data_IF_285367879249
#
_entry.id   IF_285367879249
#
_cell.length_a   1.000
_cell.length_b   1.000
_cell.length_c   1.000
_cell.angle_alpha   90.00
_cell.angle_beta   90.00
_cell.angle_gamma   90.00
#
_symmetry.space_group_name_H-M   'P 1'
#
loop_
_entity.id
_entity.type
_entity.pdbx_description
1 polymer ?
#
# COMPACT_ATOMS: atom_id res chain seq x y z
N UNK A 1 5.47 -25.48 -15.96
CA UNK A 1 5.38 -24.83 -14.35
C UNK A 1 3.80 -25.33 -14.13
N UNK A 2 2.65 -25.21 -13.32
CA UNK A 2 2.01 -25.51 -12.66
C UNK A 2 1.24 -24.17 -13.10
N UNK A 3 0.25 -23.90 -13.40
CA UNK A 3 -0.47 -23.12 -14.03
C UNK A 3 -0.55 -21.95 -13.06
N UNK A 4 -0.49 -20.63 -12.83
CA UNK A 4 -0.71 -19.74 -12.11
C UNK A 4 -2.40 -19.84 -11.47
N UNK A 5 -3.39 -19.84 -12.07
CA UNK A 5 -4.82 -20.62 -11.27
C UNK A 5 -5.08 -21.48 -10.45
N UNK A 6 -3.82 -23.11 -11.15
CA UNK A 6 -3.88 -23.86 -10.34
C UNK A 6 -3.11 -23.43 -8.68
N UNK A 7 -2.02 -22.99 -8.80
CA UNK A 7 -1.22 -22.37 -8.13
C UNK A 7 -2.18 -21.50 -6.69
N UNK A 8 -3.02 -20.62 -7.43
CA UNK A 8 -3.67 -20.05 -6.72
C UNK A 8 -4.67 -20.55 -5.90
N UNK A 9 -5.29 -21.29 -6.53
CA UNK A 9 -6.33 -22.04 -6.03
C UNK A 9 -5.91 -23.33 -4.47
N UNK A 10 -4.87 -23.82 -4.90
CA UNK A 10 -4.17 -24.02 -4.11
C UNK A 10 -3.76 -23.51 -2.80
N UNK A 11 -3.42 -22.46 -2.86
CA UNK A 11 -3.29 -21.16 -1.74
C UNK A 11 -4.78 -21.21 -1.04
N UNK A 12 -5.33 -20.68 -2.04
CA UNK A 12 -6.84 -20.35 -1.42
C UNK A 12 -7.62 -21.85 -0.35
N UNK A 13 -7.42 -22.93 -1.29
CA UNK A 13 -8.08 -24.20 -0.61
C UNK A 13 -7.07 -24.70 0.48
N UNK A 14 -5.51 -24.50 0.17
CA UNK A 14 -5.36 -25.18 1.69
C UNK A 14 -5.23 -24.80 2.96
N UNK A 15 -5.54 -25.42 4.03
CA UNK A 15 -5.61 -25.34 5.51
C UNK A 15 -3.89 -25.77 6.02
N UNK A 16 -3.34 -24.88 6.38
CA UNK A 16 -2.00 -25.33 6.75
C UNK A 16 -2.41 -25.95 7.98
N UNK A 17 -3.29 -26.11 8.83
CA UNK A 17 -3.51 -27.40 9.99
C UNK A 17 -3.65 -28.36 9.77
N UNK A 18 -4.26 -28.50 8.36
CA UNK A 18 -4.53 -30.44 7.87
C UNK A 18 -3.72 -30.56 7.68
N UNK A 19 -3.02 -29.84 6.75
CA UNK A 19 -1.88 -30.28 5.84
C UNK A 19 -0.62 -30.69 6.97
N UNK A 20 -0.38 -29.86 8.03
CA UNK A 20 1.02 -29.81 9.17
C UNK A 20 0.54 -31.42 9.52
N UNK A 21 -0.93 -31.47 10.13
CA UNK A 21 -1.56 -32.29 10.87
C UNK A 21 -1.30 -34.02 10.52
N UNK A 22 -1.74 -33.85 9.29
CA UNK A 22 -0.57 -35.27 8.80
C UNK A 22 0.63 -36.11 9.03
N UNK A 23 1.48 -35.02 9.15
CA UNK A 23 3.05 -35.57 9.49
C UNK A 23 3.05 -35.04 11.12
N UNK A 24 2.96 -34.31 11.91
CA UNK A 24 3.02 -33.74 12.97
C UNK A 24 1.83 -33.73 13.46
N UNK A 25 2.05 -34.15 15.55
CA UNK A 25 0.72 -34.15 16.05
C UNK A 25 0.37 -33.05 16.86
N UNK A 26 -0.40 -32.74 16.37
CA UNK A 26 -0.80 -31.05 16.45
C UNK A 26 -1.50 -31.04 17.87
N UNK A 27 -1.61 -30.45 19.14
CA UNK A 27 -2.11 -30.43 20.46
C UNK A 27 -2.93 -28.77 19.82
N UNK A 28 -4.41 -28.39 20.49
CA UNK A 28 -4.57 -27.50 20.60
C UNK A 28 -4.10 -26.53 21.76
N UNK A 29 -3.68 -25.12 21.29
CA UNK A 29 -2.96 -24.19 22.60
C UNK A 29 -3.80 -22.41 21.75
N UNK A 30 -5.52 -22.66 22.64
CA UNK A 30 -5.64 -21.58 21.96
C UNK A 30 -6.45 -21.38 20.81
N UNK A 31 -5.95 -20.07 19.92
CA UNK A 31 -6.58 -19.73 18.61
C UNK A 31 -5.06 -20.87 17.45
N UNK A 32 -4.19 -21.09 18.54
CA UNK A 32 -3.44 -21.61 17.36
C UNK A 32 -3.05 -23.16 18.09
N UNK A 33 -2.17 -24.21 17.05
CA UNK A 33 -1.63 -25.39 17.40
C UNK A 33 -0.53 -25.59 17.81
N UNK A 34 0.18 -25.94 18.94
CA UNK A 34 1.50 -26.41 19.28
C UNK A 34 1.77 -28.04 18.81
N UNK A 35 2.95 -28.78 18.72
CA UNK A 35 3.70 -29.56 18.85
C UNK A 35 5.23 -29.67 19.10
N UNK A 36 5.37 -30.91 19.38
CA UNK A 36 7.47 -31.19 19.39
C UNK A 36 8.03 -31.08 17.92
N UNK A 37 9.01 -30.29 17.99
CA UNK A 37 9.72 -29.80 16.56
C UNK A 37 9.76 -31.62 15.43
N UNK A 38 9.28 -30.97 14.94
CA UNK A 38 9.53 -32.23 13.54
C UNK A 38 11.22 -32.21 13.19
N UNK A 39 11.74 -30.95 13.15
CA UNK A 39 13.30 -30.64 12.61
C UNK A 39 14.15 -30.91 13.96
N UNK A 40 14.16 -30.71 15.02
CA UNK A 40 14.99 -31.23 16.19
C UNK A 40 14.08 -31.77 17.10
N UNK A 41 15.29 -32.42 17.74
CA UNK A 41 14.65 -33.93 19.16
C UNK A 41 14.36 -33.12 20.07
N UNK A 42 13.30 -32.86 20.97
CA UNK A 42 12.71 -32.13 21.43
C UNK A 42 11.75 -33.00 22.66
N UNK A 43 12.02 -31.99 24.18
CA UNK A 43 10.90 -33.11 24.84
C UNK A 43 9.35 -31.77 25.48
N UNK A 44 9.80 -30.45 24.96
CA UNK A 44 9.11 -29.52 25.10
C UNK A 44 8.65 -28.81 23.79
N UNK A 45 6.99 -29.02 23.62
CA UNK A 45 6.37 -28.12 21.93
C UNK A 45 7.27 -26.69 22.21
N UNK A 46 7.86 -26.96 20.84
CA UNK A 46 8.46 -25.34 20.17
C UNK A 46 8.12 -25.68 18.87
N UNK A 47 7.04 -26.15 18.27
CA UNK A 47 6.62 -26.09 17.27
C UNK A 47 4.96 -25.31 16.98
N UNK A 48 4.62 -24.16 16.32
CA UNK A 48 3.57 -23.68 16.50
C UNK A 48 2.69 -23.49 14.72
N UNK A 49 1.80 -23.69 15.04
CA UNK A 49 0.77 -23.39 13.47
C UNK A 49 -0.39 -22.43 13.94
N UNK A 50 -0.31 -21.42 13.13
CA UNK A 50 -1.14 -20.22 13.49
C UNK A 50 -2.45 -20.34 12.31
N UNK A 51 -3.14 -21.21 11.74
CA UNK A 51 -4.19 -20.96 10.82
C UNK A 51 -5.20 -20.02 10.59
N UNK A 52 -5.31 -18.82 11.42
CA UNK A 52 -5.21 -17.42 10.93
C UNK A 52 -4.52 -16.46 10.06
N UNK A 53 -3.20 -17.03 10.90
CA UNK A 53 -1.70 -16.34 9.50
C UNK A 53 -1.61 -17.28 8.51
N UNK A 54 -2.00 -18.37 8.52
CA UNK A 54 -1.76 -19.84 7.76
C UNK A 54 -0.18 -19.83 7.32
N UNK A 55 0.63 -19.74 8.23
CA UNK A 55 1.90 -19.62 8.40
C UNK A 55 1.97 -21.00 9.88
N UNK A 56 3.33 -21.70 9.90
CA UNK A 56 3.98 -22.54 11.15
C UNK A 56 5.43 -21.75 11.42
N UNK A 57 5.87 -21.97 12.85
CA UNK A 57 6.76 -21.13 12.87
C UNK A 57 7.18 -22.76 14.17
N UNK A 58 8.64 -23.02 13.90
CA UNK A 58 9.24 -23.79 14.70
C UNK A 58 10.30 -23.17 15.68
N UNK A 59 10.07 -23.04 17.03
CA UNK A 59 11.05 -21.89 17.76
C UNK A 59 12.54 -22.37 18.07
N UNK A 60 12.41 -23.98 17.70
CA UNK A 60 13.77 -24.73 18.36
C UNK A 60 14.91 -24.47 16.93
N UNK A 61 14.54 -25.04 16.00
CA UNK A 61 15.22 -25.12 14.31
C UNK A 61 15.74 -23.43 14.37
N UNK A 62 14.39 -22.39 14.51
CA UNK A 62 14.03 -21.48 14.12
C UNK A 62 13.70 -21.25 12.66
N UNK A 63 13.25 -22.46 12.09
CA UNK A 63 12.45 -22.68 10.75
C UNK A 63 11.03 -22.37 11.04
N UNK A 64 10.20 -21.98 9.84
CA UNK A 64 9.57 -21.43 9.87
C UNK A 64 8.67 -20.52 8.07
N UNK A 65 7.28 -20.70 7.82
CA UNK A 65 6.75 -20.52 6.52
C UNK A 65 5.15 -20.57 6.62
N UNK A 66 4.88 -20.94 5.26
CA UNK A 66 3.30 -21.38 4.59
C UNK A 66 3.74 -22.53 4.41
N UNK A 67 2.48 -23.09 4.18
CA UNK A 67 2.12 -24.57 4.20
C UNK A 67 2.96 -25.37 2.87
N UNK A 68 3.52 -24.61 1.88
CA UNK A 68 4.19 -24.96 1.20
C UNK A 68 6.07 -25.59 1.78
N UNK A 69 6.45 -24.02 2.17
CA UNK A 69 7.74 -24.11 3.07
C UNK A 69 7.93 -25.45 4.01
N UNK A 70 6.59 -25.73 4.67
CA UNK A 70 6.46 -26.65 5.35
C UNK A 70 6.65 -28.33 5.09
N UNK A 71 6.39 -28.28 3.84
CA UNK A 71 6.39 -29.66 3.00
C UNK A 71 8.16 -29.75 2.04
N UNK A 72 8.53 -27.96 2.11
CA UNK A 72 9.63 -28.28 1.26
C UNK A 72 10.91 -28.18 2.37
N UNK A 73 11.12 -27.98 3.47
CA UNK A 73 11.44 -28.49 5.17
C UNK A 73 11.84 -30.03 5.53
N UNK A 74 10.47 -30.06 5.60
CA UNK A 74 9.96 -31.38 6.08
C UNK A 74 10.19 -32.64 5.13
N UNK A 75 9.57 -32.76 3.74
CA UNK A 75 9.55 -33.48 3.52
C UNK A 75 10.49 -33.54 1.74
N UNK A 76 11.68 -32.16 1.98
CA UNK A 76 12.48 -31.96 1.23
C UNK A 76 11.93 -31.77 -0.58
N UNK A 77 10.91 -31.52 -0.54
CA UNK A 77 9.89 -30.96 -1.70
C UNK A 77 10.46 -30.06 -2.38
N UNK A 78 10.46 -30.35 -3.61
CA UNK A 78 10.85 -29.15 -4.53
C UNK A 78 9.42 -28.03 -4.48
N UNK A 79 9.60 -26.79 -4.56
CA UNK A 79 7.80 -25.91 -4.64
C UNK A 79 7.26 -26.46 -5.53
N UNK A 80 7.19 -27.02 -6.83
CA UNK A 80 6.30 -27.81 -7.81
C UNK A 80 6.05 -29.01 -7.43
N UNK A 81 6.65 -29.68 -6.87
CA UNK A 81 6.54 -31.30 -5.40
C UNK A 81 5.97 -30.95 -5.10
N UNK A 82 5.52 -30.11 -4.19
CA UNK A 82 5.03 -29.38 -2.89
C UNK A 82 3.68 -29.07 -3.59
N UNK A 83 3.49 -27.99 -4.51
CA UNK A 83 2.31 -27.97 -4.76
C UNK A 83 1.17 -28.83 -5.66
N UNK A 84 1.86 -29.85 -6.40
CA UNK A 84 1.47 -31.06 -6.75
C UNK A 84 1.05 -31.67 -4.97
N UNK A 85 1.63 -31.97 -4.19
CA UNK A 85 1.36 -32.52 -3.37
C UNK A 85 -0.32 -32.15 -2.93
N UNK A 86 0.12 -30.61 -2.53
CA UNK A 86 -1.26 -30.19 -2.07
C UNK A 86 -2.65 -30.23 -3.16
N UNK A 87 -1.93 -30.26 -4.22
CA UNK A 87 -3.33 -29.93 -5.07
C UNK A 87 -3.99 -31.20 -5.31
N UNK A 88 -2.95 -32.52 -5.44
CA UNK A 88 -3.82 -33.97 -5.03
C UNK A 88 -4.14 -34.24 -4.01
N UNK A 89 -3.97 -33.36 -2.46
CA UNK A 89 -4.57 -33.90 -1.64
C UNK A 89 -6.13 -32.98 -1.49
N UNK A 90 -6.22 -32.09 -1.84
CA UNK A 90 -7.40 -31.35 -2.35
C UNK A 90 -8.25 -31.29 -3.32
N UNK A 91 -8.06 -32.41 -4.48
CA UNK A 91 -8.68 -32.95 -5.32
C UNK A 91 -8.64 -31.67 -6.70
N UNK A 92 -7.53 -31.10 -6.44
CA UNK A 92 -7.28 -29.49 -7.50
C UNK A 92 -6.81 -30.31 -8.74
N UNK A 93 -7.51 -29.82 -10.03
CA UNK A 93 -6.81 -30.53 -11.35
C UNK A 93 -5.23 -29.63 -11.68
N UNK A 94 -4.52 -30.20 -11.64
CA UNK A 94 -3.58 -29.46 -12.43
C UNK A 94 -3.43 -28.92 -13.74
N UNK A 95 -4.02 -27.87 -14.22
CA UNK A 95 -3.36 -27.36 -15.16
C UNK A 95 -1.67 -27.47 -15.53
N UNK A 96 -0.74 -27.84 -16.52
CA UNK A 96 0.44 -27.72 -16.42
C UNK A 96 0.63 -26.97 -18.06
N UNK A 97 1.33 -25.76 -17.62
CA UNK A 97 1.52 -24.50 -18.27
C UNK A 97 3.34 -24.51 -18.67
N UNK A 98 3.20 -24.80 -20.90
CA UNK A 98 4.57 -24.73 -20.89
C UNK A 98 4.81 -22.96 -21.43
N UNK A 99 5.74 -22.24 -20.23
CA UNK A 99 5.64 -21.02 -20.94
C UNK A 99 6.48 -20.73 -21.91
N UNK A 100 5.50 -20.03 -22.76
CA UNK A 100 5.51 -19.75 -23.97
C UNK A 100 7.25 -18.56 -24.06
N UNK A 101 8.13 -18.79 -24.87
CA UNK A 101 8.90 -17.99 -25.10
C UNK A 101 8.69 -16.47 -24.95
N UNK A 102 7.75 -16.23 -25.85
CA UNK A 102 7.46 -14.34 -24.89
C UNK A 102 7.33 -14.49 -23.72
N UNK A 103 6.44 -15.42 -22.73
CA UNK A 103 6.42 -15.27 -21.34
C UNK A 103 7.76 -15.36 -20.18
N UNK A 104 8.80 -16.20 -20.91
CA UNK A 104 10.09 -16.35 -20.73
C UNK A 104 10.49 -14.52 -20.81
N UNK A 105 10.52 -14.29 -21.61
CA UNK A 105 10.80 -13.14 -22.35
C UNK A 105 10.96 -11.99 -21.71
N UNK A 106 9.28 -11.73 -21.34
CA UNK A 106 8.52 -10.98 -20.37
C UNK A 106 8.92 -11.23 -19.00
N UNK A 107 9.01 -12.22 -18.38
CA UNK A 107 9.75 -12.34 -16.75
C UNK A 107 10.89 -11.95 -16.35
N UNK A 108 12.00 -12.30 -17.68
CA UNK A 108 13.05 -12.19 -17.83
C UNK A 108 13.35 -10.30 -17.50
N UNK A 109 12.63 -9.72 -18.68
CA UNK A 109 12.47 -8.20 -18.75
C UNK A 109 12.29 -7.33 -17.27
N UNK A 110 10.96 -8.20 -16.58
CA UNK A 110 10.60 -7.77 -15.65
C UNK A 110 11.86 -7.65 -14.29
N UNK A 111 12.35 -8.70 -14.06
CA UNK A 111 13.14 -9.37 -13.13
C UNK A 111 14.40 -7.84 -13.72
N UNK A 112 14.88 -8.09 -14.82
CA UNK A 112 15.81 -7.15 -15.48
C UNK A 112 15.75 -5.71 -14.90
N UNK A 113 14.40 -5.29 -14.76
CA UNK A 113 14.07 -4.04 -14.10
C UNK A 113 14.30 -3.84 -12.91
N UNK A 114 13.59 -5.30 -12.28
CA UNK A 114 13.53 -5.16 -10.63
C UNK A 114 15.29 -4.95 -10.27
N UNK A 115 16.14 -5.71 -10.69
CA UNK A 115 17.43 -5.65 -10.37
C UNK A 115 17.99 -4.27 -10.43
N UNK A 116 18.09 -3.37 -11.48
CA UNK A 116 18.40 -2.37 -11.92
C UNK A 116 17.37 -1.14 -10.99
N UNK A 117 16.57 -1.37 -10.49
CA UNK A 117 15.69 -0.29 -9.74
C UNK A 117 16.11 -0.89 -8.34
N UNK A 118 16.70 -1.85 -7.48
CA UNK A 118 17.77 -2.28 -6.21
C UNK A 118 18.60 -1.46 -6.74
N UNK A 119 19.23 -1.70 -7.72
CA UNK A 119 20.58 -1.02 -7.94
C UNK A 119 20.89 0.50 -7.48
N UNK A 120 19.62 0.98 -8.11
CA UNK A 120 19.16 2.56 -8.29
C UNK A 120 19.04 3.32 -6.66
N UNK A 121 18.55 2.58 -5.87
CA UNK A 121 18.30 2.46 -4.42
C UNK A 121 19.51 2.39 -3.85
N UNK A 122 20.69 1.73 -4.19
CA UNK A 122 21.77 1.50 -3.76
C UNK A 122 22.46 2.81 -3.83
N UNK A 123 22.97 3.14 -5.32
CA UNK A 123 23.15 4.28 -5.46
C UNK A 123 22.84 5.54 -4.90
N UNK A 124 21.50 5.77 -4.95
CA UNK A 124 20.59 7.25 -4.30
C UNK A 124 21.07 7.30 -2.87
N UNK A 125 21.01 6.30 -1.87
CA UNK A 125 21.33 5.54 -0.49
C UNK A 125 22.95 6.04 -0.09
N UNK A 126 23.94 5.49 -1.19
CA UNK A 126 25.39 5.98 -0.91
C UNK A 126 25.07 7.46 -1.04
N UNK A 127 24.55 7.81 -2.28
CA UNK A 127 25.12 9.15 -2.44
C UNK A 127 24.41 9.80 -1.38
N UNK A 128 23.44 9.80 -0.73
CA UNK A 128 22.96 10.28 0.76
C UNK A 128 23.92 10.67 1.63
N UNK A 129 24.49 9.35 1.53
CA UNK A 129 25.30 9.25 3.00
C UNK A 129 27.07 9.42 2.66
N UNK A 130 27.29 8.99 1.51
CA UNK A 130 28.65 9.55 0.84
C UNK A 130 29.27 10.73 0.46
N UNK A 131 28.45 11.37 -0.35
CA UNK A 131 28.66 12.42 -1.31
C UNK A 131 28.61 13.80 -0.42
N UNK A 132 29.38 14.50 -0.87
CA UNK A 132 29.24 15.89 -0.86
C UNK A 132 28.34 16.65 -0.69
N UNK A 133 27.35 16.55 -1.86
CA UNK A 133 26.01 16.90 -2.24
C UNK A 133 25.17 16.23 -1.41
N UNK A 134 24.88 15.15 -0.94
CA UNK A 134 24.00 14.44 -0.66
C UNK A 134 23.86 15.08 1.15
N UNK A 135 25.43 14.70 1.57
CA UNK A 135 25.35 15.69 3.02
C UNK A 135 24.97 16.68 2.74
N UNK A 136 25.31 17.78 2.27
CA UNK A 136 25.29 19.19 2.18
C UNK A 136 23.79 19.63 1.85
N UNK A 137 23.36 18.61 1.54
CA UNK A 137 21.83 19.13 0.59
C UNK A 137 20.60 18.04 0.98
N UNK A 138 21.09 16.85 0.33
CA UNK A 138 20.03 15.94 1.10
C UNK A 138 19.66 15.51 2.37
N UNK A 139 20.56 15.14 3.21
CA UNK A 139 20.60 14.88 4.71
C UNK A 139 20.00 16.08 5.45
N UNK A 140 20.93 17.65 4.88
CA UNK A 140 20.29 19.12 5.77
C UNK A 140 18.96 18.88 5.66
N UNK A 141 18.03 18.54 4.40
CA UNK A 141 16.51 18.90 3.82
C UNK A 141 16.30 17.77 4.99
N UNK A 142 16.53 16.34 5.12
CA UNK A 142 15.32 15.12 5.89
C UNK A 142 15.77 15.53 7.41
N UNK A 143 17.17 16.08 7.55
CA UNK A 143 17.15 16.60 9.32
C UNK A 143 16.06 18.23 9.56
N UNK A 144 16.01 18.90 8.56
CA UNK A 144 15.00 20.20 8.74
C UNK A 144 13.79 19.52 8.58
N UNK A 145 13.32 18.48 8.09
CA UNK A 145 12.05 17.75 8.19
C UNK A 145 11.75 16.96 9.41
N UNK A 146 13.41 16.63 10.79
CA UNK A 146 13.29 16.01 11.72
C UNK A 146 13.37 14.56 11.85
N UNK A 147 13.49 14.42 10.08
CA UNK A 147 13.62 12.70 9.80
C UNK A 147 15.16 12.17 11.23
N UNK A 148 14.95 11.03 11.53
CA UNK A 148 16.10 10.40 12.05
C UNK A 148 16.95 9.66 11.27
N UNK A 149 18.08 9.58 11.09
CA UNK A 149 19.18 9.00 10.52
C UNK A 149 18.74 7.04 10.34
N UNK A 150 17.65 7.18 11.52
CA UNK A 150 17.20 5.19 11.58
C UNK A 150 16.19 5.57 10.64
N UNK A 151 15.03 6.55 10.55
CA UNK A 151 14.04 6.66 9.40
C UNK A 151 14.76 6.84 8.47
N UNK A 152 15.72 7.54 8.04
CA UNK A 152 16.04 7.13 6.59
C UNK A 152 16.79 6.48 6.42
N UNK A 153 17.48 5.39 6.84
CA UNK A 153 18.20 4.32 6.78
C UNK A 153 16.70 3.41 6.64
N UNK A 154 15.79 3.14 7.26
CA UNK A 154 14.20 2.47 7.36
C UNK A 154 13.71 2.45 6.36
N UNK A 155 13.84 3.71 5.77
CA UNK A 155 12.74 4.17 4.39
C UNK A 155 13.99 3.71 2.98
N UNK A 156 15.07 3.89 3.41
CA UNK A 156 16.50 3.65 1.72
C UNK A 156 16.17 4.80 1.63
N UNK A 157 15.80 6.31 2.27
CA UNK A 157 15.87 7.42 1.25
C UNK A 157 17.03 8.30 0.78
N UNK A 158 16.95 8.59 -0.28
CA UNK A 158 18.58 8.64 -0.79
C UNK A 158 18.61 9.97 -1.55
N UNK A 159 19.42 10.54 -2.55
CA UNK A 159 19.85 11.31 -3.54
C UNK A 159 20.10 11.13 -4.91
N UNK A 160 19.75 11.99 -5.63
CA UNK A 160 20.30 12.06 -6.91
C UNK A 160 20.52 13.46 -7.13
N UNK A 161 22.65 13.17 -7.66
CA UNK A 161 22.93 14.37 -7.30
C UNK A 161 22.70 15.24 -8.26
N UNK A 162 22.96 16.75 -8.40
CA UNK A 162 22.78 17.59 -9.55
C UNK A 162 23.26 17.52 -10.70
N UNK A 163 23.49 16.46 -10.93
CA UNK A 163 24.48 16.46 -12.45
C UNK A 163 23.91 15.69 -13.13
N UNK A 164 23.37 15.72 -14.37
CA UNK A 164 22.69 15.44 -15.63
C UNK A 164 22.94 13.61 -15.84
N UNK A 165 24.10 13.04 -15.75
CA UNK A 165 24.23 11.93 -16.42
C UNK A 165 24.94 10.76 -14.85
N UNK A 166 25.26 11.57 -14.05
CA UNK A 166 26.12 10.41 -12.65
C UNK A 166 25.44 9.36 -12.35
N UNK A 167 24.03 9.38 -12.53
CA UNK A 167 23.67 7.91 -12.67
C UNK A 167 23.28 7.09 -13.95
N UNK A 168 23.14 7.92 -14.56
CA UNK A 168 23.29 6.78 -15.61
C UNK A 168 24.50 6.51 -16.68
N UNK A 169 25.76 7.02 -16.35
CA UNK A 169 27.25 6.87 -16.58
C UNK A 169 27.57 5.85 -15.88
N UNK A 170 27.01 5.57 -14.17
CA UNK A 170 27.72 4.91 -13.76
C UNK A 170 27.14 3.66 -13.67
N UNK A 171 25.46 3.53 -14.07
CA UNK A 171 25.02 2.37 -14.21
C UNK A 171 25.36 1.67 -15.55
N UNK A 172 25.66 2.51 -16.97
CA UNK A 172 26.11 2.23 -17.80
C UNK A 172 27.89 1.19 -17.73
N UNK A 173 28.44 1.46 -16.76
CA UNK A 173 29.77 1.25 -16.48
C UNK A 173 29.61 0.30 -15.50
N UNK A 174 28.38 -0.03 -14.69
CA UNK A 174 28.15 -1.17 -13.98
C UNK A 174 27.82 -2.63 -14.38
N UNK A 175 27.83 -2.01 -16.14
CA UNK A 175 26.86 -3.17 -17.03
C UNK A 175 25.74 -3.23 -17.29
N UNK A 176 24.49 -2.38 -16.60
CA UNK A 176 23.15 -1.89 -16.92
C UNK A 176 22.93 -1.47 -18.46
N UNK A 177 22.03 -1.63 -18.97
CA UNK A 177 21.90 -1.26 -20.51
C UNK A 177 20.77 -0.17 -20.50
N UNK A 178 21.09 0.36 -21.33
CA UNK A 178 20.40 2.36 -21.55
C UNK A 178 19.15 1.75 -21.58
N UNK A 179 18.46 0.59 -22.42
CA UNK A 179 17.12 0.18 -22.03
C UNK A 179 16.54 -0.12 -21.04
N UNK A 180 17.49 -1.15 -20.75
CA UNK A 180 16.70 -1.02 -18.82
C UNK A 180 16.65 0.02 -17.66
N UNK A 181 17.80 0.73 -18.25
CA UNK A 181 17.62 2.28 -17.37
C UNK A 181 16.05 3.08 -18.20
N UNK A 182 15.88 3.06 -19.13
CA UNK A 182 14.88 3.93 -19.86
C UNK A 182 13.33 2.89 -19.56
N UNK A 183 13.56 1.79 -19.41
CA UNK A 183 12.17 1.23 -19.37
C UNK A 183 11.86 1.21 -17.69
N UNK A 184 13.37 1.26 -17.11
CA UNK A 184 12.66 1.80 -15.27
C UNK A 184 12.51 2.57 -15.38
N UNK A 185 12.38 3.47 -15.83
CA UNK A 185 12.15 5.40 -15.83
C UNK A 185 12.87 6.23 -14.83
N UNK A 186 14.41 5.91 -14.63
CA UNK A 186 15.59 5.74 -14.20
C UNK A 186 16.18 7.34 -15.14
N UNK A 187 16.33 6.49 -16.28
CA UNK A 187 17.28 7.89 -17.57
C UNK A 187 16.25 8.19 -18.44
N UNK A 188 16.16 9.60 -18.97
CA UNK A 188 15.58 10.05 -20.24
C UNK A 188 16.50 9.65 -21.65
N UNK A 189 16.28 9.34 -22.56
CA UNK A 189 16.87 8.86 -23.88
C UNK A 189 16.25 10.27 -25.04
N UNK A 190 16.91 11.26 -25.54
CA UNK A 190 16.71 11.59 -26.26
C UNK A 190 17.20 11.33 -27.60
N UNK A 191 16.25 11.05 -28.60
CA UNK A 191 16.69 10.74 -29.50
C UNK A 191 17.81 11.83 -30.73
N UNK A 192 18.61 11.26 -31.21
CA UNK A 192 19.80 12.15 -32.19
C UNK A 192 18.89 12.92 -33.23
N UNK A 193 18.98 14.11 -33.42
CA UNK A 193 18.10 15.27 -34.75
C UNK A 193 19.71 15.62 -35.12
N UNK A 194 18.86 16.10 -36.56
CA UNK A 194 19.87 16.54 -37.43
C UNK A 194 21.22 17.16 -36.85
N UNK A 195 21.09 18.22 -35.69
CA UNK A 195 22.17 18.53 -35.46
C UNK A 195 22.51 18.13 -34.15
N UNK A 196 22.41 17.28 -33.53
CA UNK A 196 22.62 16.65 -31.82
C UNK A 196 22.26 15.35 -31.39
N UNK A 197 23.92 15.13 -31.16
CA UNK A 197 23.68 13.16 -31.10
C UNK A 197 22.64 12.91 -29.80
N UNK A 198 22.56 11.56 -29.87
CA UNK A 198 21.78 11.33 -29.02
C UNK A 198 21.79 11.39 -27.78
N UNK A 199 21.31 11.44 -27.13
CA UNK A 199 21.80 11.70 -25.69
C UNK A 199 20.95 10.95 -24.28
N UNK A 200 21.20 10.61 -23.42
CA UNK A 200 20.94 9.60 -22.15
C UNK A 200 21.14 10.24 -20.73
N UNK A 201 20.09 11.16 -19.67
CA UNK A 201 20.46 11.53 -19.39
C UNK A 201 19.48 11.04 -17.82
N UNK A 202 19.95 11.45 -16.58
CA UNK A 202 19.34 11.52 -15.01
C UNK A 202 18.01 11.97 -15.43
N UNK A 203 16.69 10.79 -14.91
CA UNK A 203 15.54 12.17 -14.81
C UNK A 203 15.46 12.73 -13.43
N UNK A 204 16.20 11.81 -12.60
CA UNK A 204 15.94 12.27 -10.73
C UNK A 204 16.84 13.60 -10.41
N UNK A 205 17.48 14.25 -11.66
CA UNK A 205 18.87 14.92 -11.31
C UNK A 205 18.03 16.10 -10.07
N UNK A 206 19.22 16.36 -9.27
CA UNK A 206 19.07 17.04 -8.34
C UNK A 206 17.63 16.96 -7.03
N UNK A 207 17.53 15.67 -6.90
CA UNK A 207 16.52 15.25 -5.97
C UNK A 207 16.58 14.70 -4.79
N UNK A 208 15.69 14.67 -3.46
CA UNK A 208 15.98 13.72 -2.67
C UNK A 208 14.92 12.52 -2.65
N UNK A 209 15.25 11.61 -2.55
CA UNK A 209 14.44 10.35 -3.38
C UNK A 209 13.92 9.37 -2.35
N UNK A 210 12.41 8.89 -2.82
CA UNK A 210 12.07 7.95 -1.90
C UNK A 210 11.63 6.57 -2.71
N UNK A 211 12.21 5.47 -2.19
CA UNK A 211 11.97 4.55 -2.98
C UNK A 211 10.35 4.14 -2.76
N UNK A 212 9.47 3.31 -3.62
CA UNK A 212 8.46 2.73 -3.71
C UNK A 212 8.71 1.15 -3.97
N UNK A 213 8.02 0.78 -2.87
CA UNK A 213 8.23 -0.73 -1.97
C UNK A 213 7.26 -1.59 -2.88
N UNK A 214 6.83 -2.63 -3.35
CA UNK A 214 5.92 -3.47 -3.28
C UNK A 214 5.85 -4.14 -1.71
N UNK A 215 4.62 -4.39 -1.90
CA UNK A 215 3.87 -5.57 -0.53
C UNK A 215 4.98 -6.39 -0.36
N UNK A 216 5.96 -7.10 -1.13
CA UNK A 216 7.27 -7.98 -0.92
C UNK A 216 8.04 -7.57 -0.56
N UNK A 217 8.55 -5.56 -0.84
CA UNK A 217 9.98 -4.99 -0.70
C UNK A 217 10.36 -5.14 -1.55
N UNK A 218 10.24 -5.62 -2.70
CA UNK A 218 11.18 -5.34 -4.40
C UNK A 218 11.03 -3.85 -4.43
N UNK A 219 12.21 -3.01 -5.01
CA UNK A 219 11.94 -1.64 -5.15
C UNK A 219 11.03 -1.35 -6.94
N UNK A 220 9.59 -0.37 -7.03
CA UNK A 220 9.20 -0.73 -8.28
C UNK A 220 9.18 0.83 -8.85
N UNK A 221 10.16 1.71 -8.14
CA UNK A 221 10.48 3.01 -8.53
C UNK A 221 10.64 4.01 -7.48
N UNK A 222 10.81 5.01 -7.94
CA UNK A 222 11.16 6.30 -7.14
C UNK A 222 9.90 7.37 -7.28
N UNK A 223 9.30 8.48 -6.08
CA UNK A 223 9.46 9.69 -5.77
C UNK A 223 10.81 10.40 -5.73
N UNK A 224 10.37 11.73 -6.27
CA UNK A 224 11.55 12.90 -6.25
C UNK A 224 11.24 13.78 -6.08
N UNK A 225 11.65 14.56 -5.19
CA UNK A 225 11.20 15.87 -4.33
C UNK A 225 12.75 16.75 -5.01
N UNK A 226 12.66 17.59 -5.77
CA UNK A 226 13.52 18.58 -6.13
C UNK A 226 13.72 20.49 -4.88
N UNK A 227 15.03 20.19 -4.55
CA UNK A 227 15.08 20.96 -3.51
C UNK A 227 15.63 22.34 -4.29
N UNK A 228 16.20 22.77 -5.11
CA UNK A 228 16.53 23.76 -6.17
C UNK A 228 15.56 24.69 -6.14
N UNK A 229 15.78 26.29 -7.06
CA UNK A 229 14.86 26.95 -6.94
C UNK A 229 14.32 27.26 -8.42
N UNK A 230 14.34 26.22 -9.01
CA UNK A 230 14.10 25.99 -10.42
C UNK A 230 11.81 26.29 -10.43
N UNK A 231 10.85 27.50 -10.37
CA UNK A 231 10.14 27.35 -10.52
C UNK A 231 9.30 26.92 -11.82
N UNK A 232 10.14 26.30 -12.64
CA UNK A 232 9.47 25.13 -13.85
C UNK A 232 9.43 24.18 -13.27
N UNK A 233 10.53 23.23 -12.58
CA UNK A 233 10.05 21.65 -12.56
C UNK A 233 9.52 21.47 -11.41
N UNK A 234 8.62 20.45 -11.67
CA UNK A 234 7.89 19.84 -11.16
C UNK A 234 8.18 19.85 -9.14
N UNK A 235 7.36 20.11 -8.51
CA UNK A 235 7.85 20.05 -7.08
C UNK A 235 8.39 18.27 -6.70
N UNK A 236 7.52 18.03 -7.10
CA UNK A 236 7.49 16.33 -6.69
C UNK A 236 7.76 15.42 -7.99
N UNK A 237 8.13 14.24 -8.09
CA UNK A 237 8.05 13.66 -9.71
C UNK A 237 7.95 12.09 -8.86
N UNK A 238 7.60 11.62 -9.49
CA UNK A 238 7.19 9.86 -9.51
C UNK A 238 7.73 9.65 -10.73
N UNK A 239 8.57 8.00 -10.81
CA UNK A 239 8.81 7.02 -12.08
C UNK A 239 7.49 7.20 -12.89
N UNK A 240 7.74 7.47 -14.56
CA UNK A 240 6.71 7.12 -15.22
C UNK A 240 5.94 5.58 -14.93
N UNK A 241 5.16 4.87 -15.57
CA UNK A 241 4.45 3.92 -16.02
C UNK A 241 5.08 2.83 -16.43
N UNK A 242 5.70 1.39 -15.49
CA UNK A 242 6.64 0.53 -16.20
C UNK A 242 5.77 -0.75 -16.00
N UNK A 243 6.81 -2.35 -16.36
CA UNK A 243 6.01 -3.42 -16.43
C UNK A 243 5.93 -3.55 -14.64
N UNK A 244 7.37 -2.99 -13.97
CA UNK A 244 6.82 -3.02 -12.48
C UNK A 244 6.11 -2.61 -11.66
N UNK A 245 5.76 -1.12 -12.57
CA UNK A 245 5.46 -0.15 -11.58
C UNK A 245 4.08 0.75 -12.21
N UNK A 246 3.35 0.31 -11.29
CA UNK A 246 1.53 0.95 -12.08
C UNK A 246 1.21 1.94 -10.70
N UNK A 247 1.39 3.22 -11.17
CA UNK A 247 1.04 4.39 -9.60
C UNK A 247 -0.26 3.78 -9.24
N UNK A 248 -1.46 3.77 -10.21
CA UNK A 248 -2.68 3.27 -9.61
C UNK A 248 -2.70 1.73 -8.92
N UNK A 249 -1.43 0.96 -9.09
CA UNK A 249 -1.95 0.09 -7.93
C UNK A 249 -0.73 -0.58 -6.61
N UNK A 250 -0.01 0.67 -6.40
CA UNK A 250 0.81 0.89 -5.38
C UNK A 250 0.29 2.05 -4.74
N UNK A 251 0.72 1.65 -3.18
CA UNK A 251 0.88 2.63 -2.25
C UNK A 251 2.36 2.75 -1.59
N UNK A 252 2.56 4.37 -1.10
CA UNK A 252 3.76 4.00 -0.69
C UNK A 252 3.51 3.93 0.89
N UNK A 253 4.75 3.44 1.56
CA UNK A 253 5.09 2.75 2.85
C UNK A 253 4.28 1.50 3.12
N UNK A 254 3.37 0.90 2.01
CA UNK A 254 2.88 -0.42 2.25
C UNK A 254 3.79 -1.57 2.80
N UNK A 255 4.93 -1.84 2.10
CA UNK A 255 6.24 -2.49 2.57
C UNK A 255 6.29 -2.28 4.23
N UNK A 256 6.57 -1.40 4.60
CA UNK A 256 6.67 -1.00 5.96
C UNK A 256 5.48 -1.32 7.03
N UNK A 257 4.71 -0.97 6.55
CA UNK A 257 2.96 -0.42 7.08
C UNK A 257 2.11 -2.43 7.38
N UNK A 258 2.45 -2.66 6.56
CA UNK A 258 1.77 -3.99 7.00
C UNK A 258 1.71 -4.39 7.61
N UNK A 259 2.25 -5.24 8.46
CA UNK A 259 2.72 -5.73 9.72
C UNK A 259 1.33 -4.81 10.17
N UNK A 260 1.83 -3.50 10.86
CA UNK A 260 0.99 -2.80 11.83
C UNK A 260 -0.56 -2.93 11.61
N UNK A 261 -1.13 -2.48 9.91
CA UNK A 261 -2.46 -2.65 9.16
C UNK A 261 -3.11 -4.05 9.15
N UNK A 262 -2.50 -4.91 9.73
CA UNK A 262 -3.15 -6.39 9.89
C UNK A 262 -3.32 -6.83 11.61
N UNK A 263 -2.14 -5.88 12.43
CA UNK A 263 -2.11 -6.26 13.95
C UNK A 263 -3.28 -5.13 14.61
N UNK A 264 -3.37 -3.72 13.96
CA UNK A 264 -3.87 -2.92 14.65
C UNK A 264 -5.64 -2.77 14.10
N UNK A 265 -5.93 -3.58 12.83
CA UNK A 265 -6.71 -3.56 12.14
C UNK A 265 -7.59 -2.32 11.61
N UNK A 266 -6.73 -1.49 11.23
CA UNK A 266 -7.29 0.02 10.91
C UNK A 266 -5.52 0.25 9.91
N UNK A 267 -6.00 0.72 8.47
CA UNK A 267 -5.05 1.62 7.76
C UNK A 267 -5.34 2.86 7.84
N UNK A 268 -4.01 3.95 8.18
CA UNK A 268 -4.24 5.41 8.21
C UNK A 268 -4.40 5.55 6.65
N UNK A 269 -4.84 5.99 5.52
CA UNK A 269 -4.27 6.33 4.57
C UNK A 269 -4.25 8.43 4.27
N UNK A 270 -2.87 8.64 4.38
CA UNK A 270 -2.41 9.99 3.60
C UNK A 270 -2.19 10.49 2.24
N UNK A 271 -2.04 11.69 2.25
CA UNK A 271 -1.73 12.19 0.94
C UNK A 271 0.13 11.90 0.45
N UNK A 272 0.78 11.66 1.12
CA UNK A 272 2.34 12.11 1.24
C UNK A 272 3.31 11.08 1.28
N UNK A 273 4.38 11.26 1.27
CA UNK A 273 5.56 9.99 1.46
C UNK A 273 6.02 11.21 2.77
N UNK A 274 6.35 12.01 3.53
CA UNK A 274 6.34 12.69 4.10
C UNK A 274 5.83 12.58 5.35
N UNK A 275 4.08 12.29 5.21
CA UNK A 275 2.83 12.01 6.25
C UNK A 275 3.38 10.49 6.75
N UNK A 276 3.66 9.80 5.85
CA UNK A 276 4.11 8.65 6.22
C UNK A 276 5.30 8.42 6.60
N UNK A 277 6.30 8.67 6.71
CA UNK A 277 7.77 8.29 7.23
C UNK A 277 7.28 8.87 8.62
N UNK A 278 6.92 10.46 9.06
CA UNK A 278 7.18 10.64 10.25
C UNK A 278 6.21 10.36 10.96
N UNK A 279 4.73 9.52 10.56
CA UNK A 279 4.09 8.93 11.49
C UNK A 279 4.32 7.69 11.99
N UNK A 280 5.30 6.99 11.06
CA UNK A 280 5.97 5.91 11.19
C UNK A 280 7.15 6.06 12.01
N UNK A 281 7.92 7.49 12.19
CA UNK A 281 8.99 7.73 13.00
C UNK A 281 8.21 7.99 14.49
N UNK A 282 6.99 8.44 14.57
CA UNK A 282 6.29 8.93 15.71
C UNK A 282 5.96 7.30 15.92
N UNK A 283 5.82 6.16 16.07
CA UNK A 283 5.08 4.93 16.10
C UNK A 283 3.97 4.51 15.50
N UNK A 284 3.45 5.40 14.88
CA UNK A 284 1.84 4.89 14.56
C UNK A 284 2.58 4.51 12.52
N UNK A 285 2.41 2.93 12.70
CA UNK A 285 3.35 2.05 11.45
C UNK A 285 2.27 1.91 10.40
N UNK A 286 0.68 1.77 10.62
CA UNK A 286 -0.07 1.40 9.95
C UNK A 286 -0.59 2.86 9.09
N UNK A 287 0.29 2.97 8.63
CA UNK A 287 0.21 4.56 7.83
C UNK A 287 0.40 3.92 6.18
N UNK A 288 -0.13 4.50 4.75
CA UNK A 288 0.30 4.43 3.63
C UNK A 288 0.05 5.78 2.57
N UNK A 289 0.40 6.11 1.76
CA UNK A 289 -0.19 7.35 1.42
C UNK A 289 0.32 6.61 -0.57
N UNK A 290 -1.25 7.05 -0.99
CA UNK A 290 -1.45 7.23 -2.86
C UNK A 290 -0.44 8.05 -3.20
N UNK A 291 0.06 9.16 -2.74
CA UNK A 291 2.00 9.49 -3.05
C UNK A 291 1.36 10.32 -4.27
N UNK A 292 1.04 11.45 -4.50
CA UNK A 292 0.86 12.32 -5.84
C UNK A 292 -0.50 11.97 -6.89
N UNK A 293 -0.75 10.85 -6.59
CA UNK A 293 -2.21 10.40 -7.47
C UNK A 293 -3.30 10.28 -6.79
N UNK A 294 -4.82 10.29 -7.60
CA UNK A 294 -5.58 10.60 -6.60
C UNK A 294 -6.19 8.70 -5.83
N UNK A 295 -6.97 8.56 -4.84
CA UNK A 295 -7.20 6.92 -4.52
C UNK A 295 -7.94 5.98 -5.86
N UNK A 296 -7.67 4.70 -6.04
CA UNK A 296 -8.07 4.17 -7.00
C UNK A 296 -8.50 2.95 -6.31
N UNK A 297 -9.35 2.31 -6.99
CA UNK A 297 -10.15 0.91 -6.53
C UNK A 297 -8.84 0.23 -6.39
N UNK A 298 -7.82 -0.08 -7.33
CA UNK A 298 -6.83 -1.15 -7.03
C UNK A 298 -6.03 -1.25 -6.10
N UNK A 299 -5.74 0.37 -5.44
CA UNK A 299 -4.96 0.48 -3.94
C UNK A 299 -6.09 0.37 -3.25
N UNK A 300 -7.21 0.57 -3.36
CA UNK A 300 -7.92 -0.30 -2.08
C UNK A 300 -7.96 -1.14 -1.99
N UNK A 301 -8.38 -2.29 -2.65
CA UNK A 301 -8.29 -3.64 -2.84
C UNK A 301 -6.77 -4.42 -2.20
N UNK A 302 -5.47 -3.62 -2.50
CA UNK A 302 -4.53 -3.58 -1.50
C UNK A 302 -3.92 -3.81 -0.56
N UNK A 303 -5.24 -2.60 0.36
CA UNK A 303 -5.29 -2.40 1.63
C UNK A 303 -6.37 -3.53 2.26
N UNK A 304 -7.39 -3.79 1.34
CA UNK A 304 -8.74 -5.05 1.52
C UNK A 304 -7.88 -6.32 2.09
N UNK A 305 -6.47 -6.96 1.33
CA UNK A 305 -5.93 -7.53 1.43
C UNK A 305 -5.33 -7.73 3.08
N UNK A 306 -5.48 -6.69 3.97
CA UNK A 306 -4.93 -6.57 5.16
C UNK A 306 -6.03 -6.43 6.27
N UNK A 307 -6.74 -5.05 5.50
CA UNK A 307 -7.79 -4.93 7.21
C UNK A 307 -9.07 -4.46 6.09
N UNK A 308 -10.30 -4.68 6.53
CA UNK A 308 -11.50 -3.70 5.63
C UNK A 308 -12.02 -2.18 6.57
N UNK A 309 -11.03 -2.14 7.62
CA UNK A 309 -11.37 -0.85 8.43
C UNK A 309 -10.57 0.12 7.59
N UNK A 310 -10.32 1.43 7.25
CA UNK A 310 -10.27 2.21 6.79
C UNK A 310 -9.86 4.06 6.94
N UNK A 311 -8.92 4.77 7.54
CA UNK A 311 -9.22 6.07 8.13
C UNK A 311 -8.16 6.70 7.19
N UNK A 312 -9.33 7.51 7.01
CA UNK A 312 -8.01 8.85 6.13
C UNK A 312 -7.80 9.82 6.61
N UNK A 313 -7.29 10.19 6.75
CA UNK A 313 -6.00 11.58 7.94
C UNK A 313 -6.15 12.77 6.76
N UNK A 314 -6.67 13.79 6.79
CA UNK A 314 -6.77 14.90 5.77
C UNK A 314 -6.05 15.83 6.96
N UNK A 315 -5.28 17.02 5.49
CA UNK A 315 -4.49 18.26 5.84
C UNK A 315 -6.26 19.24 6.42
N UNK A 316 -5.36 19.96 7.10
CA UNK A 316 -6.55 20.97 7.96
C UNK A 316 -7.14 22.00 6.81
N UNK A 317 -7.03 21.90 5.38
CA UNK A 317 -7.68 23.00 4.36
C UNK A 317 -8.74 22.41 3.77
N UNK A 318 -9.06 23.14 2.67
CA UNK A 318 -10.45 23.19 2.01
C UNK A 318 -10.09 22.09 0.67
N UNK A 319 -8.59 22.14 0.23
CA UNK A 319 -8.43 21.60 -1.13
C UNK A 319 -8.34 19.63 -0.52
N UNK A 320 -7.85 19.41 0.89
CA UNK A 320 -8.05 18.63 1.23
C UNK A 320 -9.53 17.63 1.34
N UNK A 321 -9.88 18.48 1.99
CA UNK A 321 -11.72 17.75 2.42
C UNK A 321 -12.36 17.32 1.22
N UNK A 322 -12.16 18.31 0.01
CA UNK A 322 -12.75 17.92 -0.98
C UNK A 322 -12.82 16.92 -2.09
N UNK A 323 -11.11 15.98 -1.77
CA UNK A 323 -10.46 14.84 -2.45
C UNK A 323 -10.85 13.97 -1.49
N UNK A 324 -10.82 14.00 -0.49
CA UNK A 324 -11.64 13.34 0.80
C UNK A 324 -12.92 12.49 0.34
N UNK A 325 -14.05 13.58 -0.16
CA UNK A 325 -15.49 12.88 -0.48
C UNK A 325 -15.63 12.10 -1.42
N UNK A 326 -14.60 11.93 -2.41
CA UNK A 326 -14.49 10.77 -3.62
C UNK A 326 -13.82 9.55 -3.07
N UNK A 327 -12.81 9.55 -2.36
CA UNK A 327 -11.63 8.26 -1.16
C UNK A 327 -12.87 7.92 -0.89
N UNK A 328 -13.63 8.75 0.06
CA UNK A 328 -14.31 7.59 0.89
C UNK A 328 -15.39 7.05 -0.15
N UNK A 329 -16.32 7.88 -1.30
CA UNK A 329 -17.41 7.03 -1.84
C UNK A 329 -16.80 5.63 -2.67
N UNK A 330 -14.85 5.85 -2.89
CA UNK A 330 -14.42 4.63 -3.77
C UNK A 330 -14.23 3.35 -2.50
N UNK A 331 -13.75 3.60 -1.38
CA UNK A 331 -13.23 2.87 -0.19
C UNK A 331 -14.65 2.17 0.27
N UNK A 332 -15.85 2.56 0.02
CA UNK A 332 -17.29 2.15 0.35
C UNK A 332 -17.67 0.73 -0.79
N UNK A 333 -17.30 1.79 -1.63
CA UNK A 333 -17.84 0.98 -3.23
C UNK A 333 -16.93 -0.27 -3.31
N UNK A 334 -15.55 -0.75 -2.55
CA UNK A 334 -15.20 -2.06 -2.63
C UNK A 334 -15.28 -3.12 -1.25
N UNK A 335 -16.36 -2.48 -0.69
CA UNK A 335 -17.30 -2.99 0.60
C UNK A 335 -16.03 -3.33 2.04
N UNK A 336 -15.35 -1.69 1.76
CA UNK A 336 -14.53 -1.34 3.16
C UNK A 336 -14.97 -0.28 4.28
N UNK A 337 -14.59 -0.64 4.95
CA UNK A 337 -15.46 0.44 6.42
C UNK A 337 -14.24 1.71 6.36
N UNK A 338 -15.16 3.29 6.34
CA UNK A 338 -14.11 4.21 6.06
C UNK A 338 -14.56 5.30 7.76
N UNK A 339 -13.48 5.91 8.30
CA UNK A 339 -13.64 6.75 8.64
C UNK A 339 -12.79 8.14 8.92
N UNK A 340 -13.18 9.24 8.91
CA UNK A 340 -12.34 10.04 8.45
C UNK A 340 -11.57 10.82 10.06
N UNK A 341 -10.24 11.50 9.51
CA UNK A 341 -9.93 12.39 11.04
C UNK A 341 -9.22 13.33 10.11
N UNK A 342 -9.70 14.72 10.02
CA UNK A 342 -9.25 16.05 9.75
C UNK A 342 -8.06 16.45 11.09
N UNK A 343 -7.18 17.16 10.80
CA UNK A 343 -6.20 17.46 11.61
C UNK A 343 -6.72 19.02 11.55
N UNK A 344 -6.30 19.83 12.69
CA UNK A 344 -6.87 21.10 13.17
C UNK A 344 -6.16 22.20 11.98
N UNK A 345 -6.80 23.15 11.85
CA UNK A 345 -6.06 23.99 10.58
C UNK A 345 -4.82 24.51 10.48
N UNK A 346 -4.45 24.60 9.68
CA UNK A 346 -2.81 24.36 9.04
C UNK A 346 -2.14 23.50 9.52
N UNK A 347 -2.82 22.59 10.53
CA UNK A 347 -1.37 20.80 10.77
C UNK A 347 -1.85 20.30 9.20
N UNK A 348 -1.16 18.99 9.05
CA UNK A 348 -1.03 18.26 8.09
C UNK A 348 -0.23 17.14 9.42
N UNK A 349 -0.78 15.66 8.89
CA UNK A 349 -0.11 14.33 9.65
C UNK A 349 1.28 14.60 9.76
N UNK A 350 2.28 15.10 9.24
CA UNK A 350 4.11 15.43 9.34
C UNK A 350 4.01 16.79 10.48
N UNK A 351 3.46 17.71 10.20
CA UNK A 351 3.46 18.92 11.07
C UNK A 351 2.64 18.58 12.75
N UNK A 352 1.70 17.90 12.58
CA UNK A 352 0.99 17.27 14.09
C UNK A 352 1.48 16.46 14.99
N UNK A 353 2.56 15.48 13.68
CA UNK A 353 3.39 14.32 14.25
C UNK A 353 4.47 14.90 15.09
N UNK A 354 5.34 15.96 14.03
CA UNK A 354 6.37 16.35 14.60
C UNK A 354 5.86 17.61 16.12
N UNK A 355 5.04 17.80 16.75
CA UNK A 355 4.44 18.65 17.25
C UNK A 355 3.92 17.77 18.85
N UNK A 356 3.38 16.65 18.63
CA UNK A 356 2.89 15.62 19.49
C UNK A 356 3.57 14.59 20.04
N UNK A 357 3.17 14.58 20.96
CA UNK A 357 4.01 12.71 21.45
C UNK A 357 2.95 11.91 21.00
N UNK A 358 3.58 10.56 20.89
CA UNK A 358 2.93 9.31 20.16
C UNK A 358 1.31 9.21 21.20
N UNK A 359 1.72 9.44 22.48
CA UNK A 359 -0.05 9.23 22.96
C UNK A 359 -0.93 10.11 23.06
N UNK A 360 -0.42 11.74 22.18
CA UNK A 360 -1.27 12.42 22.21
C UNK A 360 -2.14 12.57 20.40
N UNK A 361 -1.21 11.77 19.21
CA UNK A 361 -1.86 11.59 18.39
C UNK A 361 -2.14 10.55 18.47
N UNK A 362 -2.27 9.12 19.57
CA UNK A 362 -3.39 8.54 18.97
C UNK A 362 -4.70 8.71 19.80
N UNK A 363 -4.69 9.55 20.87
CA UNK A 363 -5.76 9.65 21.59
C UNK A 363 -6.38 10.69 20.57
N UNK A 364 -5.61 11.73 20.03
CA UNK A 364 -6.34 12.37 19.12
C UNK A 364 -7.53 11.85 18.07
N UNK A 365 -6.68 10.78 17.23
CA UNK A 365 -7.09 9.99 16.09
C UNK A 365 -8.25 9.03 16.79
N UNK A 366 -7.85 8.86 17.75
CA UNK A 366 -9.26 8.13 18.36
C UNK A 366 -10.56 8.57 18.69
N UNK A 367 -10.36 10.25 19.24
CA UNK A 367 -11.19 11.02 19.40
C UNK A 367 -12.39 11.69 18.55
N UNK A 368 -11.48 11.87 17.12
CA UNK A 368 -11.32 12.44 15.94
C UNK A 368 -11.73 11.99 14.76
N UNK A 369 -11.75 10.89 15.16
CA UNK A 369 -12.04 9.83 13.42
C UNK A 369 -13.44 9.74 13.79
N UNK A 370 -13.86 9.86 12.82
CA UNK A 370 -15.51 10.30 12.75
C UNK A 370 -16.17 9.19 10.98
N UNK A 371 -17.15 8.29 11.73
CA UNK A 371 -17.59 8.06 10.06
C UNK A 371 -17.97 8.66 9.09
N UNK A 372 -18.44 8.31 7.97
CA UNK A 372 -18.45 8.90 6.89
C UNK A 372 -19.71 10.22 7.08
N UNK A 373 -20.80 9.72 7.78
CA UNK A 373 -22.20 10.38 7.91
C UNK A 373 -21.89 11.85 9.36
N UNK A 374 -21.32 10.86 9.84
CA UNK A 374 -20.70 12.12 11.03
C UNK A 374 -19.98 13.20 10.49
N UNK A 375 -18.96 12.70 9.49
CA UNK A 375 -18.50 13.84 8.64
C UNK A 375 -19.11 14.89 7.95
N UNK A 376 -19.61 14.07 6.96
CA UNK A 376 -20.50 15.11 6.09
C UNK A 376 -21.81 16.03 7.09
N UNK A 377 -21.95 15.32 7.89
CA UNK A 377 -22.85 16.38 8.63
C UNK A 377 -22.23 17.25 9.26
N UNK A 378 -20.89 16.97 10.25
CA UNK A 378 -20.27 17.88 10.62
C UNK A 378 -19.26 19.15 9.47
N UNK A 379 -19.37 19.11 7.96
CA UNK A 379 -19.15 19.69 7.33
C UNK A 379 -20.68 20.96 7.20
N UNK A 380 -21.28 19.99 6.51
CA UNK A 380 -22.96 21.16 6.63
C UNK A 380 -22.91 21.75 7.54
N UNK A 381 -22.42 21.82 9.05
CA UNK A 381 -23.11 22.61 10.18
C UNK A 381 -22.04 23.38 9.97
N UNK A 382 -20.92 23.41 9.54
CA UNK A 382 -19.95 24.87 9.22
C UNK A 382 -20.02 25.60 8.54
N UNK A 383 -20.67 25.21 7.18
CA UNK A 383 -21.05 25.85 6.33
C UNK A 383 -22.57 26.07 6.34
N UNK A 384 -23.05 26.65 7.28
CA UNK A 384 -24.51 26.99 7.94
C UNK A 384 -25.78 26.21 7.77
N UNK A 385 -25.35 25.05 8.55
CA UNK A 385 -26.31 23.93 8.33
C UNK A 385 -27.96 24.04 8.71
N UNK A 386 -28.57 25.06 9.01
CA UNK A 386 -29.54 25.71 9.21
C UNK A 386 -30.45 26.02 8.08
N UNK A 387 -29.45 25.96 6.81
CA UNK A 387 -30.30 26.10 5.42
C UNK A 387 -30.91 24.79 4.86
N UNK A 388 -32.74 24.87 4.69
CA UNK A 388 -32.59 23.60 4.04
C UNK A 388 -32.61 22.93 3.29
N UNK A 389 -31.69 24.05 1.98
CA UNK A 389 -31.53 23.33 0.78
C UNK A 389 -30.12 22.60 0.93
N UNK A 390 -28.99 23.63 2.05
CA UNK A 390 -28.16 22.80 2.12
C UNK A 390 -27.93 21.27 2.71
N UNK A 391 -28.98 21.60 3.67
CA UNK A 391 -29.40 20.36 4.63
C UNK A 391 -29.88 18.89 3.45
N UNK A 392 -30.86 19.28 2.75
CA UNK A 392 -31.54 18.28 1.39
C UNK A 392 -30.38 17.93 0.98
N UNK A 393 -29.57 18.90 0.55
CA UNK A 393 -28.05 18.61 -0.90
C UNK A 393 -27.76 17.79 -0.09
N UNK A 394 -26.36 17.41 1.49
CA UNK A 394 -25.99 17.08 2.20
C UNK A 394 -26.30 15.05 2.46
N UNK A 395 -28.04 15.05 3.08
CA UNK A 395 -29.05 14.02 2.90
C UNK A 395 -28.79 13.19 1.91
N UNK A 396 -28.79 14.07 0.82
CA UNK A 396 -28.88 12.83 -1.11
C UNK A 396 -27.48 12.72 -0.83
N UNK A 397 -26.06 13.31 -0.65
CA UNK A 397 -24.89 12.96 -1.07
C UNK A 397 -24.69 12.15 -0.11
N UNK A 398 -24.93 12.08 1.14
CA UNK A 398 -24.75 10.93 2.04
C UNK A 398 -25.47 9.65 1.85
N UNK A 399 -27.00 9.56 1.32
CA UNK A 399 -27.30 8.59 0.32
C UNK A 399 -27.00 8.07 -0.89
N UNK A 400 -26.48 8.77 -1.52
CA UNK A 400 -25.28 8.43 -2.69
C UNK A 400 -24.56 7.67 -1.81
N UNK A 401 -23.33 7.84 -1.08
CA UNK A 401 -22.42 7.22 -0.45
C UNK A 401 -22.73 5.88 -0.06
N UNK A 402 -24.29 5.87 0.73
CA UNK A 402 -24.96 4.34 1.00
C UNK A 402 -24.99 3.54 -0.07
N UNK A 403 -25.45 4.36 -1.21
CA UNK A 403 -25.75 3.38 -2.19
C UNK A 403 -24.82 2.93 -2.75
N UNK A 404 -23.44 3.52 -2.68
CA UNK A 404 -22.46 2.77 -3.17
C UNK A 404 -21.52 1.05 -2.36
N UNK A 405 -22.40 1.08 -1.29
CA UNK A 405 -22.05 0.08 -0.44
C UNK A 405 -22.96 -1.13 -0.87
N UNK A 406 -21.90 -2.62 -0.59
CA UNK A 406 -22.40 -3.53 -1.45
C UNK A 406 -23.17 -4.66 -0.85
N UNK A 407 -23.02 -4.35 0.65
CA UNK A 407 -23.69 -5.06 1.62
C UNK A 407 -25.13 -4.09 1.87
N UNK A 408 -26.22 -5.57 1.80
CA UNK A 408 -27.54 -4.64 1.88
C UNK A 408 -27.70 -4.55 3.41
N UNK A 409 -27.50 -5.17 4.12
CA UNK A 409 -27.80 -4.67 6.29
C UNK A 409 -27.06 -3.69 6.61
N UNK A 410 -25.60 -3.30 5.91
CA UNK A 410 -25.10 -1.94 6.44
C UNK A 410 -25.41 -1.39 5.81
N UNK A 411 -26.15 -1.09 4.70
CA UNK A 411 -26.84 -0.05 3.74
C UNK A 411 -28.42 0.40 4.57
N UNK A 412 -28.92 -0.85 5.51
CA UNK A 412 -30.05 -0.68 6.36
C UNK A 412 -29.61 0.46 7.88
N UNK A 413 -28.79 -0.17 8.22
CA UNK A 413 -27.97 0.33 9.16
C UNK A 413 -27.90 1.89 9.35
N UNK A 414 -26.96 2.39 8.05
CA UNK A 414 -26.79 3.39 7.46
C UNK A 414 -27.81 4.10 7.79
N UNK A 415 -28.68 3.76 6.89
CA UNK A 415 -29.75 4.70 6.24
C UNK A 415 -30.59 4.98 7.82
N UNK A 416 -30.88 3.85 8.82
CA UNK A 416 -31.21 4.56 9.71
C UNK A 416 -30.58 5.34 10.91
N UNK A 417 -28.78 5.48 10.88
CA UNK A 417 -28.08 5.99 11.73
C UNK A 417 -28.41 7.09 10.73
N UNK A 418 -28.43 7.79 9.36
CA UNK A 418 -28.35 9.02 8.62
C UNK A 418 -30.16 9.95 8.81
N UNK A 419 -31.03 8.58 9.61
CA UNK A 419 -32.18 9.44 9.80
C UNK A 419 -32.45 9.87 11.21
N UNK A 420 -31.64 9.26 11.30
CA UNK A 420 -31.51 9.76 13.33
C UNK A 420 -30.42 11.08 13.24
N UNK A 421 -29.10 10.91 12.79
CA UNK A 421 -28.71 11.91 12.69
C UNK A 421 -29.22 13.98 12.33
N UNK A 422 -29.95 13.49 10.90
CA UNK A 422 -30.25 14.37 9.98
C UNK A 422 -31.94 14.52 10.18
N UNK A 423 -32.20 13.95 11.62
CA UNK A 423 -33.95 14.28 11.76
C UNK A 423 -34.59 13.79 10.26
N UNK A 424 -35.08 13.18 9.22
CA UNK A 424 -35.49 12.84 8.07
C UNK A 424 -36.04 11.42 8.45
N UNK A 425 -37.26 11.22 7.37
CA UNK A 425 -37.87 10.18 8.22
C UNK A 425 -37.35 8.72 7.21
N UNK A 426 -37.20 7.42 7.78
CA UNK A 426 -36.31 6.54 6.79
C UNK A 426 -37.03 6.43 5.78
N UNK A 427 -38.29 6.42 5.50
CA UNK A 427 -39.37 6.08 4.39
C UNK A 427 -38.33 7.01 3.41
N UNK A 428 -38.53 8.33 3.51
CA UNK A 428 -38.10 9.43 2.42
C UNK A 428 -36.71 8.91 2.04
N UNK A 429 -35.40 8.52 2.76
CA UNK A 429 -34.18 7.61 2.61
C UNK A 429 -34.13 6.62 2.03
N UNK A 430 -34.79 5.77 2.10
CA UNK A 430 -35.32 4.09 1.57
C UNK A 430 -35.51 4.45 -0.02
N UNK A 431 -36.71 5.71 0.18
CA UNK A 431 -37.17 5.63 -1.43
C UNK A 431 -36.08 6.23 -1.92
N UNK A 432 -35.54 7.79 -2.01
CA UNK A 432 -34.38 8.02 -2.00
C UNK A 432 -33.05 7.32 -2.83
N UNK A 433 -32.98 6.22 -1.61
CA UNK A 433 -31.82 5.08 -1.88
C UNK A 433 -32.34 4.52 -3.65
N UNK A 434 -33.43 3.85 -3.10
CA UNK A 434 -34.06 3.27 -3.94
C UNK A 434 -34.01 4.51 -5.68
N UNK A 435 -34.31 5.49 -5.53
CA UNK A 435 -33.97 6.04 -6.80
C UNK A 435 -32.65 6.10 -7.65
N UNK A 436 -31.99 6.69 -6.61
CA UNK A 436 -30.41 6.87 -7.12
C UNK A 436 -30.17 5.15 -7.60
N UNK A 437 -30.07 3.92 -7.07
CA UNK A 437 -30.22 2.46 -7.10
C UNK A 437 -30.55 2.41 -8.32
N UNK A 438 -32.18 2.64 -8.81
CA UNK A 438 -32.29 1.98 -10.43
C UNK A 438 -31.63 2.94 -10.96
N UNK A 439 -31.60 4.56 -11.35
CA UNK A 439 -30.76 5.41 -11.94
C UNK A 439 -29.37 5.02 -12.46
N UNK A 440 -28.48 4.57 -11.31
CA UNK A 440 -27.33 3.84 -11.16
C UNK A 440 -27.28 2.45 -11.75
N UNK A 441 -28.00 1.50 -11.79
CA UNK A 441 -28.36 0.53 -13.20
C UNK A 441 -28.74 1.13 -14.15
N UNK A 442 -29.64 1.52 -14.73
CA UNK A 442 -29.68 2.17 -16.01
C UNK A 442 -28.12 2.85 -16.29
N UNK A 443 -27.49 3.82 -16.18
CA UNK A 443 -26.37 4.00 -16.36
C UNK A 443 -25.12 3.00 -16.23
N UNK A 444 -25.33 1.82 -15.50
CA UNK A 444 -24.60 0.96 -16.00
C UNK A 444 -24.94 -0.18 -17.34
N UNK A 445 -26.26 -0.24 -17.65
CA UNK A 445 -26.53 -0.92 -18.56
C UNK A 445 -26.30 0.00 -20.27
N UNK A 446 -26.12 1.07 -20.21
CA UNK A 446 -25.42 1.64 -21.23
C UNK A 446 -24.29 1.96 -21.54
#
# INVERSE_FOLDING_TARGET
MIAKSTIDQVYETARIEEVIGDFVQLKKSGSNFKALSPFTDERTPSFMVSPVKQIWKDFSSGKGGNVVAFLMEHEHFSYPEAIRYLARKYGIEIEETVQTDEQKELADERESLFIASTYAEQIFEENLWESDQGKAIGLTYFKERGFTPETIKKFSLGYSLDEWEAFTTRALKDGYTREVLVKTGLSIHREKTANQEGKTFDRFKGRVMFPIHSMSGRVLGFGGRILGKDKKAAKYMNSPESLIYYKSKVLYGIYHAKQAIAKEDNCYLVEGYTDVIQMHQLGIENVVASSGTALTPEQIRLIRRLTTQVTVLFDGDAAGLRASLRGIDLILEQGMNVKVCAFPEGEDPDSFARANSLEEVHLYLEENAKDFIQFKTSLLMAEGGSDPIKRANTVRDIVGSIARIPDRIKKEIYIQECARIMGVSEEVLFNTLAQISSKNRQEQAK
#
